data_IF_444948661612
#
_entry.id   IF_444948661612
#
_cell.length_a   1.000
_cell.length_b   1.000
_cell.length_c   1.000
_cell.angle_alpha   90.00
_cell.angle_beta   90.00
_cell.angle_gamma   90.00
#
_symmetry.space_group_name_H-M   'P 1'
#
loop_
_entity.id
_entity.type
_entity.pdbx_description
1 polymer ?
#
# COMPACT_ATOMS: atom_id res chain seq x y z
N UNK A 1 22.68 3.97 29.85
CA UNK A 1 20.88 3.92 30.26
C UNK A 1 20.52 5.22 29.74
N UNK A 2 20.81 6.34 29.97
CA UNK A 2 20.47 7.53 29.31
C UNK A 2 19.70 7.53 28.00
N UNK A 3 21.08 7.26 27.19
CA UNK A 3 20.39 6.51 24.95
C UNK A 3 19.00 5.35 25.54
N UNK A 4 19.06 4.86 25.81
CA UNK A 4 17.74 3.48 26.32
C UNK A 4 16.96 4.30 26.44
N UNK A 5 16.95 5.01 27.49
CA UNK A 5 15.46 5.71 28.03
C UNK A 5 14.75 6.85 26.96
N UNK A 6 15.81 7.62 26.62
CA UNK A 6 14.90 8.20 25.20
C UNK A 6 14.83 7.74 23.89
N UNK A 7 15.28 6.45 23.82
CA UNK A 7 14.61 5.43 22.81
C UNK A 7 13.55 5.03 23.00
N UNK A 8 12.77 4.37 24.33
CA UNK A 8 11.46 3.56 24.42
C UNK A 8 10.67 5.30 24.91
N UNK A 9 10.98 6.51 25.12
CA UNK A 9 10.06 7.70 25.48
C UNK A 9 10.36 7.99 23.60
N UNK A 10 10.77 7.76 23.12
CA UNK A 10 10.30 8.30 21.44
C UNK A 10 9.65 6.74 20.64
N UNK A 11 9.81 5.54 21.05
CA UNK A 11 8.59 4.88 20.58
C UNK A 11 7.21 5.28 21.24
N UNK A 12 7.24 5.34 22.58
CA UNK A 12 5.78 5.54 23.29
C UNK A 12 5.07 6.37 22.83
N UNK A 13 6.10 7.85 22.41
CA UNK A 13 5.55 9.12 21.90
C UNK A 13 4.50 8.49 20.33
N UNK A 14 5.69 7.69 19.61
CA UNK A 14 5.28 7.69 18.26
C UNK A 14 4.04 6.89 18.38
N UNK A 15 3.78 5.85 19.12
CA UNK A 15 2.51 4.75 19.22
C UNK A 15 1.35 5.74 19.75
N UNK A 16 1.76 6.32 20.94
CA UNK A 16 0.32 7.79 20.91
C UNK A 16 -0.05 8.46 20.04
N UNK A 17 1.06 8.92 19.12
CA UNK A 17 0.76 9.96 18.11
C UNK A 17 -0.27 9.00 17.35
N UNK A 18 0.08 7.58 16.45
CA UNK A 18 -0.39 6.93 15.99
C UNK A 18 -1.91 5.97 16.29
N UNK A 19 -1.98 6.38 17.52
CA UNK A 19 -3.27 6.30 18.33
C UNK A 19 -4.18 7.00 17.50
N UNK A 20 -3.72 8.51 18.33
CA UNK A 20 -5.07 9.38 18.17
C UNK A 20 -4.96 9.84 16.35
N UNK A 21 -3.64 9.71 15.39
CA UNK A 21 -4.19 9.95 13.86
C UNK A 21 -5.12 9.03 13.76
N UNK A 22 -4.82 7.20 14.26
CA UNK A 22 -5.76 6.16 13.67
C UNK A 22 -7.43 6.20 14.84
N UNK A 23 -7.25 6.76 15.65
CA UNK A 23 -9.11 7.53 15.93
C UNK A 23 -9.30 8.41 15.48
N UNK A 24 -8.53 9.30 14.89
CA UNK A 24 -9.14 10.57 14.15
C UNK A 24 -9.94 10.60 12.97
N UNK A 25 -8.66 9.13 12.49
CA UNK A 25 -9.37 8.86 11.02
C UNK A 25 -10.94 7.74 10.79
N UNK A 26 -10.89 7.22 12.03
CA UNK A 26 -11.99 6.32 12.30
C UNK A 26 -13.34 6.96 12.76
N UNK A 27 -13.21 8.21 12.99
CA UNK A 27 -14.51 9.03 13.59
C UNK A 27 -15.00 9.82 12.26
N UNK A 28 -14.05 10.38 11.83
CA UNK A 28 -13.95 11.01 10.59
C UNK A 28 -14.34 10.50 9.59
N UNK A 29 -14.20 9.24 9.03
CA UNK A 29 -14.87 8.19 8.03
C UNK A 29 -16.07 8.37 7.53
N UNK A 30 -16.34 8.12 6.50
CA UNK A 30 -16.89 7.46 5.40
C UNK A 30 -16.21 6.64 4.77
N UNK A 31 -16.90 5.56 4.49
CA UNK A 31 -15.62 4.29 3.43
C UNK A 31 -15.28 5.15 2.05
N UNK A 32 -13.80 4.90 1.80
CA UNK A 32 -13.16 4.93 0.77
C UNK A 32 -13.10 3.73 -0.29
N UNK A 33 -13.40 4.39 -1.42
CA UNK A 33 -13.42 3.79 -2.93
C UNK A 33 -12.00 2.91 -2.65
N UNK A 34 -11.00 3.78 -2.89
CA UNK A 34 -9.56 3.82 -3.30
C UNK A 34 -8.39 3.84 -1.75
N UNK A 35 -7.73 3.18 -1.40
CA UNK A 35 -6.63 3.77 -0.83
C UNK A 35 -5.06 3.74 -1.74
N UNK A 36 -4.46 4.69 -1.42
CA UNK A 36 -3.11 4.48 -2.12
C UNK A 36 -2.33 4.22 -1.44
N UNK A 37 -1.75 3.42 -1.44
CA UNK A 37 -0.27 3.07 -0.27
C UNK A 37 0.95 3.61 -0.81
N UNK A 38 1.44 3.99 -0.12
CA UNK A 38 2.73 5.11 -0.57
C UNK A 38 4.07 4.37 0.94
N UNK A 39 4.61 3.28 0.27
CA UNK A 39 5.90 2.94 1.58
C UNK A 39 6.42 4.15 1.85
N UNK A 40 7.08 4.72 1.09
CA UNK A 40 8.30 6.17 1.48
C UNK A 40 7.63 7.07 0.23
N UNK A 41 8.29 8.59 -0.07
CA UNK A 41 7.92 9.10 -0.78
C UNK A 41 8.65 9.43 -1.74
N UNK A 42 9.72 8.36 -2.32
CA UNK A 42 10.18 8.24 -3.63
C UNK A 42 8.85 6.68 -4.17
N UNK A 43 7.88 6.44 -3.58
CA UNK A 43 6.64 5.62 -4.23
C UNK A 43 5.75 6.28 -5.29
N UNK A 44 5.65 7.84 -4.78
CA UNK A 44 4.56 8.77 -5.16
C UNK A 44 4.39 9.14 -6.66
N UNK A 45 5.65 9.54 -7.27
CA UNK A 45 5.77 9.33 -8.77
C UNK A 45 5.10 8.42 -9.44
N UNK A 46 4.92 7.09 -9.07
CA UNK A 46 4.31 6.50 -9.81
C UNK A 46 3.22 6.17 -9.82
N UNK A 47 2.24 6.72 -8.67
CA UNK A 47 1.34 6.43 -8.45
C UNK A 47 0.55 7.98 -8.41
N UNK A 48 0.71 8.96 -9.14
CA UNK A 48 0.83 10.32 -8.62
C UNK A 48 -0.36 10.62 -10.18
N UNK A 49 0.31 9.98 -11.51
CA UNK A 49 -0.81 9.97 -12.33
C UNK A 49 -2.27 9.80 -11.89
N UNK A 50 -2.41 8.22 -11.24
CA UNK A 50 -2.97 7.42 -11.21
C UNK A 50 -4.48 7.95 -9.91
N UNK A 51 -3.54 9.16 -8.97
CA UNK A 51 -4.22 9.62 -7.86
C UNK A 51 -4.83 10.46 -8.88
N UNK A 52 -4.35 11.23 -9.60
CA UNK A 52 -4.77 13.28 -10.48
C UNK A 52 -5.89 12.34 -10.89
N UNK A 53 -5.52 11.52 -11.62
CA UNK A 53 -7.15 11.10 -12.74
C UNK A 53 -7.85 10.45 -11.49
N UNK A 54 -8.10 9.82 -10.52
CA UNK A 54 -9.10 9.17 -9.56
C UNK A 54 -9.94 10.57 -8.55
N UNK A 55 -9.02 12.07 -8.47
CA UNK A 55 -9.28 13.00 -8.16
C UNK A 55 -10.38 13.73 -8.95
N UNK A 56 -9.53 13.63 -10.26
CA UNK A 56 -10.89 14.41 -11.61
C UNK A 56 -12.48 13.52 -11.85
N UNK A 57 -12.15 12.28 -11.21
CA UNK A 57 -13.63 11.16 -11.13
C UNK A 57 -14.51 11.51 -9.96
N UNK A 58 -14.38 12.47 -8.94
CA UNK A 58 -14.92 12.35 -7.50
C UNK A 58 -14.51 11.48 -6.59
N UNK A 59 -14.15 10.59 -6.97
CA UNK A 59 -14.14 9.45 -6.35
C UNK A 59 -13.36 9.65 -5.21
N UNK A 60 -13.90 8.72 -3.75
CA UNK A 60 -13.36 8.98 -2.58
C UNK A 60 -11.90 8.20 -2.53
N UNK A 61 -10.93 8.82 -2.48
CA UNK A 61 -9.76 8.68 -2.00
C UNK A 61 -9.11 8.80 -0.89
N UNK A 62 -8.05 7.63 -0.22
CA UNK A 62 -6.82 8.25 0.67
C UNK A 62 -5.64 7.44 0.16
N UNK A 63 -4.69 8.39 0.90
CA UNK A 63 -3.26 8.46 0.69
C UNK A 63 -3.19 7.66 2.20
N UNK A 64 -2.23 6.59 2.29
CA UNK A 64 -1.84 5.99 3.43
C UNK A 64 -0.31 5.75 3.69
N UNK A 65 0.38 6.07 4.22
CA UNK A 65 1.77 6.09 4.51
C UNK A 65 2.21 5.35 5.40
N UNK A 66 3.53 4.89 5.97
CA UNK A 66 4.52 4.73 6.79
C UNK A 66 5.47 5.80 6.80
N UNK A 67 5.80 6.49 6.10
CA UNK A 67 6.56 8.02 5.86
C UNK A 67 5.98 9.39 6.33
N UNK A 68 6.07 9.95 7.53
CA UNK A 68 6.05 11.31 7.39
C UNK A 68 6.01 12.40 6.53
N UNK A 69 7.23 12.30 5.65
CA UNK A 69 8.10 13.06 4.66
C UNK A 69 7.14 13.19 3.27
N UNK A 70 6.00 11.81 3.18
CA UNK A 70 4.90 12.27 2.01
C UNK A 70 4.18 13.14 1.85
N UNK A 71 3.91 13.82 2.97
CA UNK A 71 3.10 15.01 2.81
C UNK A 71 3.69 16.23 2.24
N UNK A 72 5.09 16.24 2.38
CA UNK A 72 5.57 17.43 1.38
C UNK A 72 5.49 17.12 -0.09
N UNK A 73 5.45 16.11 -0.48
CA UNK A 73 5.81 15.32 -1.97
C UNK A 73 4.10 15.43 -2.40
N UNK A 74 3.26 15.64 -1.58
CA UNK A 74 1.70 15.61 -2.05
C UNK A 74 1.51 17.47 -1.98
N UNK A 75 1.50 17.72 -3.19
CA UNK A 75 0.33 19.05 -3.15
C UNK A 75 -0.62 18.94 -3.60
N UNK A 76 -1.30 17.97 -3.60
CA UNK A 76 -3.17 17.58 -3.74
C UNK A 76 -3.46 17.95 -1.97
N UNK A 77 -4.68 18.39 -2.35
CA UNK A 77 -5.42 18.33 -0.98
C UNK A 77 -6.48 17.09 -0.83
N UNK A 78 -5.71 16.09 -0.33
CA UNK A 78 -6.41 14.93 0.17
C UNK A 78 -6.39 14.68 1.35
N UNK A 79 -7.27 13.52 1.83
CA UNK A 79 -6.82 12.65 2.78
C UNK A 79 -5.66 11.83 2.81
N UNK A 80 -4.81 12.16 4.01
CA UNK A 80 -3.45 11.90 4.10
C UNK A 80 -3.27 10.60 5.40
N UNK A 81 -3.16 9.75 5.79
CA UNK A 81 -3.19 8.95 6.84
C UNK A 81 -1.91 8.53 6.96
N UNK A 82 -0.84 8.81 8.23
CA UNK A 82 0.03 8.02 8.48
C UNK A 82 0.39 8.09 9.06
N UNK A 83 1.07 6.48 9.39
CA UNK A 83 1.11 5.51 10.65
C UNK A 83 2.60 5.30 10.47
N UNK A 84 3.27 5.56 11.36
CA UNK A 84 4.44 5.44 11.04
C UNK A 84 4.96 4.03 12.10
N UNK A 85 3.89 3.69 13.39
CA UNK A 85 4.62 2.46 13.49
C UNK A 85 4.02 1.06 13.01
N UNK A 86 4.10 -0.07 12.81
CA UNK A 86 3.87 -1.06 12.50
C UNK A 86 2.72 -1.72 12.87
N UNK A 87 2.23 -1.53 14.05
CA UNK A 87 1.51 -1.83 15.04
C UNK A 87 0.14 -1.20 14.53
N UNK A 88 -0.21 0.19 14.50
CA UNK A 88 -1.23 0.45 14.20
C UNK A 88 -1.33 1.06 12.59
N UNK A 89 -0.22 0.60 11.43
CA UNK A 89 -0.55 -0.23 10.24
C UNK A 89 -1.25 -1.26 9.75
N UNK A 90 -0.61 -2.65 10.88
CA UNK A 90 -1.69 -3.28 10.72
C UNK A 90 -3.01 -3.57 11.45
N UNK A 91 -3.28 -2.88 12.27
CA UNK A 91 -4.58 -2.58 12.64
C UNK A 91 -5.53 -1.79 11.68
N UNK A 92 -4.81 -0.74 10.95
CA UNK A 92 -5.36 -0.55 9.60
C UNK A 92 -6.03 -1.05 8.59
N UNK A 93 -5.06 -2.31 8.25
CA UNK A 93 -4.81 -3.30 7.01
C UNK A 93 -6.14 -4.09 7.67
N UNK A 94 -6.09 -4.54 9.06
CA UNK A 94 -7.58 -5.31 9.41
C UNK A 94 -8.56 -4.58 9.13
N UNK A 95 -8.45 -3.39 9.62
CA UNK A 95 -9.79 -2.57 9.58
C UNK A 95 -10.42 -1.85 8.50
N UNK A 96 -9.63 -2.20 7.25
CA UNK A 96 -9.59 -1.00 5.88
C UNK A 96 -10.95 -1.82 5.25
N UNK A 97 -11.64 -0.51 5.26
CA UNK A 97 -12.91 -0.58 4.09
C UNK A 97 -13.14 0.63 3.31
N UNK A 98 -12.19 -0.15 2.00
CA UNK A 98 -12.12 0.11 1.09
C UNK A 98 -12.27 -1.14 -0.22
N UNK A 99 -13.05 -0.68 -1.11
CA UNK A 99 -12.86 -1.26 -2.80
C UNK A 99 -11.40 -1.72 -3.38
N UNK A 100 -11.09 -1.11 -3.28
CA UNK A 100 -9.29 -1.24 -3.71
C UNK A 100 -8.70 -0.98 -2.67
N UNK A 101 -6.96 -1.65 -2.70
CA UNK A 101 -5.94 -1.16 -2.16
C UNK A 101 -4.71 -1.29 -3.63
N UNK A 102 -4.00 0.04 -3.60
CA UNK A 102 -3.16 0.47 -4.99
C UNK A 102 -2.15 0.68 -4.31
N UNK A 103 -0.83 -0.31 -4.67
CA UNK A 103 0.13 -0.05 -4.05
C UNK A 103 1.67 -0.28 -5.15
N UNK A 104 2.76 0.13 -4.86
CA UNK A 104 3.74 -0.03 -5.57
C UNK A 104 4.55 -1.17 -5.14
N UNK A 105 4.49 -1.17 -3.54
CA UNK A 105 4.91 -2.27 -2.58
C UNK A 105 4.87 -3.90 -2.99
N UNK A 106 5.23 -4.62 -3.19
CA UNK A 106 5.23 -5.89 -3.30
C UNK A 106 5.30 -6.82 -2.02
N UNK A 107 4.70 -8.10 -1.93
CA UNK A 107 5.12 -8.47 -0.45
C UNK A 107 4.24 -7.72 0.84
N UNK A 108 3.18 -7.60 0.55
CA UNK A 108 2.43 -6.90 1.76
C UNK A 108 2.03 -7.80 2.73
N UNK A 109 2.16 -9.14 2.60
CA UNK A 109 2.19 -10.09 3.29
C UNK A 109 3.88 -10.87 3.92
N UNK A 110 4.74 -10.19 4.13
CA UNK A 110 6.30 -11.10 4.20
C UNK A 110 6.64 -9.94 5.38
N UNK A 111 5.96 -8.78 6.33
CA UNK A 111 6.31 -8.53 7.11
C UNK A 111 5.02 -9.77 7.83
N UNK A 112 6.09 -10.89 9.23
CA UNK A 112 4.99 -11.62 9.69
C UNK A 112 3.78 -11.34 10.41
N UNK A 113 3.20 -10.14 10.53
CA UNK A 113 2.00 -9.81 10.63
C UNK A 113 1.04 -9.73 9.51
N UNK A 114 1.54 -9.41 8.68
CA UNK A 114 0.08 -9.04 7.32
C UNK A 114 0.11 -10.20 6.94
N UNK A 115 0.60 -11.06 6.78
CA UNK A 115 0.10 -12.34 6.02
C UNK A 115 -1.29 -12.84 6.88
N UNK A 116 -1.60 -12.44 8.33
CA UNK A 116 -3.41 -12.95 8.47
C UNK A 116 -3.92 -11.51 8.37
N UNK A 117 -3.90 -10.91 8.15
CA UNK A 117 -4.29 -9.05 8.28
C UNK A 117 -4.99 -8.74 6.87
N UNK A 118 -4.76 -8.86 5.69
CA UNK A 118 -5.45 -8.67 4.48
C UNK A 118 -7.09 -8.86 4.27
N UNK A 119 -7.96 -7.77 4.65
CA UNK A 119 -8.79 -7.48 4.48
C UNK A 119 -9.42 -8.63 2.93
N UNK A 120 -9.97 -9.59 2.97
CA UNK A 120 -10.36 -10.13 2.18
C UNK A 120 -11.57 -9.44 1.29
N UNK A 121 -12.53 -8.34 1.69
CA UNK A 121 -13.40 -7.78 0.96
C UNK A 121 -12.62 -6.92 0.07
N UNK A 122 -11.68 -6.31 0.10
CA UNK A 122 -10.31 -5.69 -0.43
C UNK A 122 -9.77 -6.11 -1.50
N UNK A 123 -9.78 -5.47 -3.13
CA UNK A 123 -9.46 -5.86 -3.81
C UNK A 123 -7.80 -4.97 -3.59
N UNK A 124 -6.35 -5.96 -3.89
CA UNK A 124 -5.36 -5.54 -3.83
C UNK A 124 -4.74 -5.83 -5.15
N UNK A 125 -4.17 -4.70 -5.83
CA UNK A 125 -3.65 -4.24 -6.57
C UNK A 125 -1.93 -3.36 -6.57
N UNK A 126 -1.36 -4.05 -7.61
CA UNK A 126 0.11 -3.54 -7.73
C UNK A 126 -0.04 -2.89 -9.00
N UNK A 127 1.25 -1.84 -9.07
CA UNK A 127 1.30 -0.77 -9.66
C UNK A 127 2.74 -0.83 -10.18
N UNK A 128 3.27 -1.67 -11.13
CA UNK A 128 4.87 -1.48 -11.40
C UNK A 128 5.22 -0.74 -11.62
N UNK A 129 6.98 -0.42 -10.64
CA UNK A 129 7.55 0.84 -10.84
C UNK A 129 8.73 0.43 -11.68
N UNK A 130 8.91 -0.77 -12.29
CA UNK A 130 10.51 -1.42 -12.86
C UNK A 130 9.79 -1.96 -14.26
N UNK A 131 10.68 -2.15 -14.96
CA UNK A 131 10.64 -2.52 -16.08
C UNK A 131 11.57 -4.24 -15.87
N UNK A 132 12.19 -4.31 -15.00
CA UNK A 132 12.30 -5.73 -14.69
C UNK A 132 11.36 -6.66 -14.97
N UNK A 133 11.89 -8.06 -14.86
CA UNK A 133 11.09 -9.08 -15.63
C UNK A 133 10.21 -9.38 -13.29
N UNK A 134 9.13 -10.09 -13.27
CA UNK A 134 8.42 -10.25 -12.28
C UNK A 134 9.09 -11.25 -11.28
N UNK A 135 9.51 -12.50 -12.06
CA UNK A 135 10.03 -13.70 -11.97
C UNK A 135 11.83 -13.55 -11.06
N UNK A 136 12.17 -12.68 -12.11
CA UNK A 136 13.79 -12.12 -11.47
C UNK A 136 13.91 -11.38 -10.86
N UNK A 137 12.96 -10.36 -10.86
CA UNK A 137 13.13 -9.29 -9.91
C UNK A 137 12.38 -8.65 -8.61
N UNK A 138 11.94 -10.21 -8.33
CA UNK A 138 11.36 -10.11 -6.92
C UNK A 138 11.08 -11.56 -6.63
N UNK A 139 10.93 -11.08 -5.11
CA UNK A 139 10.77 -12.48 -4.27
C UNK A 139 9.82 -13.30 -4.86
N UNK A 140 10.20 -14.88 -4.65
CA UNK A 140 8.78 -16.19 -4.83
C UNK A 140 8.19 -15.65 -4.15
N UNK A 141 6.28 -15.77 -4.71
CA UNK A 141 5.38 -15.51 -4.15
C UNK A 141 5.20 -13.97 -3.65
N UNK A 142 6.02 -12.57 -4.48
CA UNK A 142 5.74 -10.99 -4.20
C UNK A 142 4.51 -10.91 -4.36
N UNK A 143 3.61 -11.49 -5.18
CA UNK A 143 2.41 -10.92 -5.96
C UNK A 143 0.99 -11.52 -5.28
N UNK A 144 1.68 -13.02 -4.68
CA UNK A 144 0.44 -13.80 -4.47
C UNK A 144 -0.97 -13.53 -3.70
N UNK A 145 -0.91 -12.27 -3.27
CA UNK A 145 -1.70 -11.48 -2.12
C UNK A 145 -2.27 -10.64 -2.99
N UNK A 146 -1.74 -10.02 -4.49
CA UNK A 146 -2.58 -9.29 -5.63
C UNK A 146 -3.53 -10.22 -6.19
N UNK A 147 -4.72 -9.02 -6.36
CA UNK A 147 -5.93 -9.54 -7.50
C UNK A 147 -5.44 -8.95 -8.73
N UNK A 148 -4.76 -8.14 -8.86
CA UNK A 148 -4.35 -7.77 -10.10
C UNK A 148 -2.54 -7.20 -10.18
N UNK A 149 -2.05 -7.04 -10.99
CA UNK A 149 -0.65 -6.55 -11.36
C UNK A 149 -0.73 -5.84 -12.53
N UNK A 150 -0.06 -4.47 -12.62
CA UNK A 150 -0.14 -3.96 -13.86
C UNK A 150 1.74 -4.61 -14.27
N UNK A 151 1.42 -4.81 -16.07
CA UNK A 151 2.14 -5.31 -16.67
C UNK A 151 2.67 -4.14 -17.33
N UNK A 152 4.20 -3.44 -17.86
CA UNK A 152 4.32 -2.60 -18.46
C UNK A 152 5.10 -3.52 -20.03
N UNK A 153 5.56 -4.57 -20.16
CA UNK A 153 6.17 -5.41 -21.15
C UNK A 153 5.65 -7.00 -21.24
N UNK A 154 6.34 -7.15 -22.65
CA UNK A 154 5.61 -8.59 -22.99
C UNK A 154 5.97 -10.11 -21.93
N UNK A 155 7.39 -9.49 -21.62
CA UNK A 155 8.05 -10.27 -20.99
C UNK A 155 7.37 -10.79 -19.24
N UNK A 156 7.18 -9.54 -18.78
CA UNK A 156 6.17 -9.42 -17.76
C UNK A 156 4.78 -10.17 -17.92
N UNK A 157 4.40 -10.14 -19.14
CA UNK A 157 3.08 -10.90 -19.42
C UNK A 157 3.40 -12.49 -19.29
N UNK A 158 4.42 -12.61 -19.70
CA UNK A 158 4.77 -14.20 -19.81
C UNK A 158 4.95 -14.92 -18.28
N UNK A 159 6.02 -13.56 -17.41
CA UNK A 159 6.47 -14.19 -16.28
C UNK A 159 5.03 -14.67 -15.33
N UNK A 160 4.06 -13.90 -16.08
CA UNK A 160 2.38 -13.68 -14.80
C UNK A 160 1.88 -15.12 -15.01
N UNK A 161 1.66 -15.25 -16.42
CA UNK A 161 0.84 -16.92 -16.88
C UNK A 161 1.87 -17.62 -16.09
N UNK A 162 3.04 -17.82 -16.04
CA UNK A 162 4.06 -18.75 -15.02
C UNK A 162 3.79 -18.58 -13.66
N UNK A 163 3.65 -17.29 -13.04
CA UNK A 163 3.49 -17.29 -11.10
C UNK A 163 1.78 -17.91 -11.15
N UNK A 164 1.02 -17.49 -12.11
CA UNK A 164 -0.06 -17.96 -12.25
C UNK A 164 -0.58 -19.60 -12.36
N UNK A 165 0.76 -20.33 -12.97
CA UNK A 165 0.28 -21.69 -13.22
C UNK A 165 0.87 -22.43 -11.80
N UNK A 166 2.01 -21.55 -11.46
CA UNK A 166 2.65 -22.37 -10.55
C UNK A 166 2.39 -22.43 -8.91
N UNK A 167 1.50 -20.90 -8.82
CA UNK A 167 0.47 -21.10 -7.61
C UNK A 167 -1.15 -21.75 -7.46
N UNK A 168 -1.34 -21.73 -8.91
CA UNK A 168 -2.74 -22.36 -8.62
C UNK A 168 -3.48 -20.54 -8.91
N UNK A 169 -3.53 -19.52 -8.87
CA UNK A 169 -3.77 -18.85 -9.15
C UNK A 169 -4.59 -17.88 -10.04
N UNK A 170 -5.28 -17.04 -10.27
CA UNK A 170 -5.60 -15.69 -11.13
C UNK A 170 -5.68 -14.75 -11.25
N UNK A 171 -4.24 -14.34 -10.94
CA UNK A 171 -3.97 -12.62 -10.86
C UNK A 171 -4.39 -11.89 -12.12
N UNK A 172 -4.96 -11.13 -12.15
CA UNK A 172 -5.49 -10.23 -13.25
C UNK A 172 -4.42 -9.45 -13.71
N UNK A 173 -4.08 -8.92 -14.76
CA UNK A 173 -2.95 -8.70 -15.91
C UNK A 173 -3.99 -7.32 -16.65
N UNK A 174 -3.15 -6.49 -16.72
CA UNK A 174 -4.01 -4.82 -17.09
C UNK A 174 -2.34 -3.88 -17.48
N UNK A 175 -2.89 -3.34 -18.52
CA UNK A 175 -2.30 -2.17 -18.89
C UNK A 175 -2.92 -0.45 -18.35
N UNK A 176 -1.83 0.56 -18.19
CA UNK A 176 -2.72 1.34 -18.34
C UNK A 176 -2.45 1.98 -19.87
N UNK A 177 -3.40 2.38 -20.42
CA UNK A 177 -3.39 3.18 -22.14
C UNK A 177 -3.18 4.71 -21.88
#
# INVERSE_FOLDING_TARGET
MITMIMSILKKINLLIRDFFRYLYFLINKGGFYKIFFLENENTYPYLAEIIKRNISRKKRILIFSQDKNIKMKISLNLPILILETNFFSEIFFLTLKAKYLISTTTDLDTSTIFKKTLNKKCRYIYIQHSHIGLINGYREKAFINFDAVQIINKYQYEDMKEINKKYFKKIKRFKFN
#
